data_IF_158829589870
#
_entry.id   IF_158829589870
#
_cell.length_a   1.000
_cell.length_b   1.000
_cell.length_c   1.000
_cell.angle_alpha   90.00
_cell.angle_beta   90.00
_cell.angle_gamma   90.00
#
_symmetry.space_group_name_H-M   'P 1'
#
loop_
_entity.id
_entity.type
_entity.pdbx_description
1 polymer ?
#
# COMPACT_ATOMS: atom_id res chain seq x y z
N UNK A 1 -8.23 -27.74 5.86
CA UNK A 1 -8.08 -26.60 5.55
C UNK A 1 -9.26 -26.61 4.08
N UNK A 2 -9.65 -25.89 3.46
CA UNK A 2 -9.52 -26.16 2.02
C UNK A 2 -8.18 -25.53 1.37
N UNK A 3 -7.73 -26.46 -0.06
CA UNK A 3 -6.78 -25.79 -0.93
C UNK A 3 -7.08 -24.38 -0.87
N UNK A 4 -6.01 -23.08 -0.91
CA UNK A 4 -6.04 -21.95 -1.36
C UNK A 4 -5.46 -21.97 -2.85
N UNK A 5 -5.58 -20.94 -3.31
CA UNK A 5 -5.36 -20.49 -4.76
C UNK A 5 -3.83 -20.94 -4.83
N UNK A 6 -3.13 -20.33 -3.56
CA UNK A 6 -1.35 -20.42 -3.63
C UNK A 6 -0.89 -21.74 -2.85
N UNK A 7 -1.74 -22.76 -2.93
CA UNK A 7 -0.74 -24.17 -2.40
C UNK A 7 0.21 -24.52 -3.93
N UNK A 8 1.44 -24.43 -2.83
CA UNK A 8 2.10 -25.11 -3.11
C UNK A 8 3.07 -24.36 -4.99
N UNK A 9 2.07 -22.91 -4.61
CA UNK A 9 2.94 -21.51 -5.90
C UNK A 9 4.14 -20.99 -5.03
N UNK A 10 4.90 -20.12 -6.50
CA UNK A 10 5.72 -19.21 -6.06
C UNK A 10 5.46 -18.07 -6.17
N UNK A 11 5.74 -16.98 -4.34
CA UNK A 11 4.57 -15.65 -4.67
C UNK A 11 6.34 -14.10 -4.98
N UNK A 12 6.39 -13.72 -5.59
CA UNK A 12 7.47 -12.81 -5.84
C UNK A 12 7.22 -11.49 -5.30
N UNK A 13 7.82 -11.30 -3.83
CA UNK A 13 7.47 -9.82 -3.54
C UNK A 13 8.46 -8.78 -4.04
N UNK A 14 8.09 -7.95 -4.60
CA UNK A 14 9.16 -6.46 -4.66
C UNK A 14 8.92 -5.60 -4.01
N UNK A 15 10.06 -5.02 -3.39
CA UNK A 15 10.09 -4.28 -2.10
C UNK A 15 9.92 -4.91 -0.96
N UNK A 16 10.62 -6.28 -0.92
CA UNK A 16 9.55 -7.10 -0.10
C UNK A 16 10.55 -6.81 1.66
N UNK A 17 11.85 -6.47 1.36
CA UNK A 17 12.49 -5.73 2.49
C UNK A 17 12.29 -4.41 3.20
N UNK A 18 10.99 -3.53 2.71
CA UNK A 18 10.08 -2.61 2.64
C UNK A 18 9.22 -3.21 4.45
N UNK A 19 8.99 -2.14 4.86
CA UNK A 19 7.55 -2.56 6.04
C UNK A 19 6.23 -3.57 5.50
N UNK A 20 5.68 -2.92 4.63
CA UNK A 20 4.54 -3.40 3.77
C UNK A 20 5.06 -4.96 3.59
N UNK A 21 6.14 -5.12 2.58
CA UNK A 21 6.39 -6.36 1.44
C UNK A 21 6.80 -7.57 3.09
N UNK A 22 7.38 -7.19 4.19
CA UNK A 22 7.97 -7.95 5.29
C UNK A 22 6.40 -8.27 5.61
N UNK A 23 5.49 -7.83 6.38
CA UNK A 23 3.89 -8.06 6.37
C UNK A 23 3.44 -9.05 5.84
N UNK A 24 3.73 -8.82 4.42
CA UNK A 24 2.82 -9.83 3.32
C UNK A 24 3.44 -11.02 3.30
N UNK A 25 4.96 -11.11 3.57
CA UNK A 25 6.03 -12.22 3.48
C UNK A 25 5.68 -13.01 4.64
N UNK A 26 5.54 -12.08 6.32
CA UNK A 26 4.91 -13.08 7.59
C UNK A 26 3.88 -13.79 7.10
N UNK A 27 2.78 -13.10 6.62
CA UNK A 27 1.24 -13.65 6.42
C UNK A 27 1.61 -14.90 5.40
N UNK A 28 2.23 -14.54 3.86
CA UNK A 28 1.93 -15.63 3.48
C UNK A 28 3.35 -17.16 3.92
N UNK A 29 3.89 -16.63 4.68
CA UNK A 29 4.92 -17.44 5.51
C UNK A 29 4.06 -18.55 5.81
N UNK A 30 2.76 -18.40 6.71
CA UNK A 30 2.28 -19.25 7.77
C UNK A 30 1.31 -19.87 6.84
N UNK A 31 0.84 -19.71 5.51
CA UNK A 31 0.25 -20.40 4.46
C UNK A 31 0.90 -21.98 3.57
N UNK A 32 -0.25 -22.23 2.66
CA UNK A 32 -0.23 -23.46 1.78
C UNK A 32 1.16 -23.05 0.55
N UNK A 33 1.41 -21.95 0.84
CA UNK A 33 2.65 -21.30 -0.04
C UNK A 33 3.60 -22.14 -0.97
N UNK A 34 4.40 -22.50 -1.63
CA UNK A 34 5.37 -23.18 -1.79
C UNK A 34 6.66 -22.42 -1.48
N UNK A 35 6.96 -21.46 -2.32
CA UNK A 35 7.95 -20.91 -2.02
C UNK A 35 7.56 -18.92 -1.85
N UNK A 36 8.61 -18.28 -1.86
CA UNK A 36 8.21 -17.02 -1.31
C UNK A 36 9.66 -16.21 -1.77
N UNK A 37 9.38 -15.43 -2.74
CA UNK A 37 10.95 -14.59 -3.49
C UNK A 37 11.02 -13.56 -3.06
N UNK A 38 11.82 -12.59 -2.31
CA UNK A 38 11.88 -11.62 -1.79
C UNK A 38 13.16 -10.68 -2.54
N UNK A 39 12.53 -10.12 -3.43
CA UNK A 39 13.61 -9.12 -4.66
C UNK A 39 13.15 -7.50 -3.92
N UNK A 40 14.75 -6.98 -4.05
CA UNK A 40 15.10 -5.77 -3.01
C UNK A 40 16.35 -5.32 -3.85
N UNK A 41 17.15 -4.19 -3.42
CA UNK A 41 18.13 -3.37 -3.79
C UNK A 41 19.24 -3.60 -2.60
N UNK A 42 18.46 -3.95 -1.33
CA UNK A 42 19.34 -3.89 -0.36
C UNK A 42 19.87 -4.98 0.72
N UNK A 43 21.04 -5.24 -0.21
CA UNK A 43 21.56 -6.83 0.66
C UNK A 43 21.77 -6.89 1.89
N UNK A 44 21.80 -5.86 2.60
CA UNK A 44 21.76 -5.36 4.50
C UNK A 44 20.41 -5.71 4.98
N UNK A 45 19.35 -5.53 4.40
CA UNK A 45 18.04 -5.55 4.91
C UNK A 45 17.56 -6.94 4.04
N UNK A 46 18.31 -7.71 3.47
CA UNK A 46 18.10 -8.83 3.11
C UNK A 46 18.52 -10.18 4.08
N UNK A 47 19.74 -9.41 4.40
CA UNK A 47 20.68 -10.70 5.54
C UNK A 47 20.04 -10.69 6.85
N UNK A 48 19.56 -9.20 7.40
CA UNK A 48 18.95 -8.88 8.71
C UNK A 48 17.15 -9.97 8.61
N UNK A 49 17.08 -9.66 7.44
CA UNK A 49 15.41 -10.46 7.27
C UNK A 49 15.50 -11.87 7.04
N UNK A 50 16.72 -12.39 6.87
CA UNK A 50 17.34 -13.58 6.86
C UNK A 50 17.41 -14.37 8.36
N UNK A 51 17.99 -13.70 8.55
CA UNK A 51 18.64 -14.25 10.65
C UNK A 51 17.22 -13.55 11.56
N UNK A 52 16.71 -12.95 11.19
CA UNK A 52 14.85 -12.67 11.58
C UNK A 52 14.34 -14.35 11.36
N UNK A 53 14.20 -14.21 10.36
CA UNK A 53 13.43 -15.21 9.84
C UNK A 53 14.13 -16.71 10.47
N UNK A 54 15.29 -17.15 10.24
CA UNK A 54 15.88 -18.16 11.43
C UNK A 54 15.63 -17.99 12.49
N UNK A 55 15.61 -17.32 13.00
CA UNK A 55 15.69 -17.28 14.60
C UNK A 55 13.58 -17.43 14.98
N UNK A 56 13.17 -16.59 14.01
CA UNK A 56 11.15 -16.69 14.60
C UNK A 56 10.71 -17.80 14.13
N UNK A 57 11.19 -18.11 12.75
CA UNK A 57 10.39 -18.74 11.43
C UNK A 57 11.38 -20.10 11.10
N UNK A 58 12.28 -21.04 11.80
CA UNK A 58 13.08 -21.95 12.02
C UNK A 58 12.10 -22.83 10.84
N UNK A 59 11.21 -23.38 11.05
CA UNK A 59 10.31 -24.39 10.27
C UNK A 59 9.98 -24.25 8.85
N UNK A 60 9.63 -22.54 8.45
CA UNK A 60 9.01 -22.03 7.64
C UNK A 60 10.32 -21.45 6.37
N UNK A 61 11.63 -20.93 7.28
CA UNK A 61 12.65 -20.06 6.57
C UNK A 61 12.67 -20.73 5.01
N UNK A 62 12.95 -22.23 4.79
CA UNK A 62 13.45 -22.69 3.61
C UNK A 62 12.45 -22.62 2.37
N UNK A 63 11.22 -22.10 2.78
CA UNK A 63 10.10 -21.23 1.86
C UNK A 63 10.82 -20.19 1.07
N UNK A 64 11.80 -19.16 1.80
CA UNK A 64 12.22 -18.11 1.64
C UNK A 64 13.35 -17.73 0.56
N UNK A 65 13.45 -17.10 -0.14
CA UNK A 65 14.61 -17.16 -1.52
C UNK A 65 14.86 -15.74 -1.76
N UNK A 66 15.96 -15.05 -1.62
CA UNK A 66 15.99 -13.91 -1.19
C UNK A 66 16.76 -13.46 -2.95
N UNK A 67 16.46 -12.84 -3.55
CA UNK A 67 17.31 -12.12 -4.57
C UNK A 67 17.72 -10.51 -4.37
N UNK A 68 19.00 -10.24 -4.92
CA UNK A 68 19.37 -9.06 -4.70
C UNK A 68 18.96 -8.81 -6.49
N UNK A 69 18.31 -7.02 -6.75
CA UNK A 69 18.19 -6.80 -7.82
C UNK A 69 17.43 -5.65 -7.89
N UNK A 70 17.10 -4.15 -9.27
CA UNK A 70 16.66 -3.37 -9.25
C UNK A 70 15.43 -3.32 -10.15
N UNK A 71 14.26 -2.77 -9.73
CA UNK A 71 12.66 -3.10 -10.79
C UNK A 71 12.95 -2.32 -11.72
N UNK A 72 14.00 -1.27 -11.94
CA UNK A 72 14.87 -0.40 -13.21
C UNK A 72 15.25 -1.06 -14.11
N UNK A 73 15.92 -2.11 -13.94
CA UNK A 73 16.52 -2.92 -14.80
C UNK A 73 15.96 -4.21 -14.84
N UNK A 74 15.31 -4.12 -16.12
CA UNK A 74 14.10 -5.41 -16.63
C UNK A 74 15.39 -6.87 -16.98
N UNK A 75 16.24 -6.53 -16.65
CA UNK A 75 17.07 -8.10 -16.98
C UNK A 75 17.39 -8.87 -15.65
N UNK A 76 17.42 -8.06 -14.54
CA UNK A 76 17.18 -8.46 -13.18
C UNK A 76 15.55 -9.11 -12.80
N UNK A 77 15.24 -8.59 -13.44
CA UNK A 77 13.47 -8.96 -12.87
C UNK A 77 13.10 -10.10 -13.75
N UNK A 78 13.99 -10.34 -15.43
CA UNK A 78 13.69 -11.69 -15.85
C UNK A 78 14.47 -12.95 -15.43
N UNK A 79 15.67 -12.40 -14.50
CA UNK A 79 16.13 -13.66 -13.89
C UNK A 79 15.61 -14.34 -12.33
N UNK A 80 14.48 -13.30 -11.81
CA UNK A 80 14.04 -13.77 -11.15
C UNK A 80 12.69 -14.58 -11.38
N UNK A 81 11.55 -14.59 -12.45
CA UNK A 81 10.56 -14.68 -12.98
C UNK A 81 10.08 -16.29 -13.26
N UNK A 82 11.34 -17.35 -13.56
CA UNK A 82 11.10 -18.68 -13.40
C UNK A 82 10.15 -19.02 -13.13
N UNK A 83 9.27 -19.83 -12.97
CA UNK A 83 8.44 -20.39 -12.28
C UNK A 83 7.70 -19.41 -11.37
N UNK A 84 7.93 -18.21 -10.96
CA UNK A 84 6.93 -17.25 -10.65
C UNK A 84 5.17 -17.30 -11.33
N UNK A 85 4.27 -17.65 -9.87
CA UNK A 85 2.85 -17.56 -10.25
C UNK A 85 2.20 -16.02 -10.30
N UNK A 86 2.57 -15.70 -8.77
CA UNK A 86 1.73 -14.64 -8.08
C UNK A 86 2.83 -13.70 -7.75
N UNK A 87 2.78 -12.14 -8.04
CA UNK A 87 3.95 -10.88 -7.90
C UNK A 87 2.15 -10.36 -6.47
N UNK A 88 3.12 -9.87 -6.28
CA UNK A 88 3.12 -8.28 -5.00
C UNK A 88 4.34 -7.01 -5.35
N UNK A 89 3.86 -6.26 -5.89
CA UNK A 89 4.66 -5.30 -6.60
C UNK A 89 4.63 -4.00 -5.21
N UNK A 90 5.46 -4.04 -4.44
CA UNK A 90 5.67 -2.86 -3.55
C UNK A 90 6.59 -2.50 -3.41
N UNK A 91 7.51 -2.09 -4.28
CA UNK A 91 8.97 -1.52 -5.05
C UNK A 91 8.47 -0.13 -5.23
N UNK A 92 8.87 0.50 -4.52
CA UNK A 92 8.24 2.16 -4.65
C UNK A 92 9.39 3.17 -4.31
N UNK A 93 9.42 4.92 -4.63
CA UNK A 93 9.70 5.98 -3.72
C UNK A 93 8.93 6.02 -3.28
N UNK A 94 8.48 6.51 -1.83
CA UNK A 94 7.42 6.95 -0.98
C UNK A 94 7.59 8.73 -0.28
N UNK A 95 8.62 8.58 -0.02
CA UNK A 95 8.90 9.22 0.32
C UNK A 95 8.58 11.33 -0.36
N UNK A 96 7.57 11.85 -0.10
CA UNK A 96 7.10 13.05 -1.05
C UNK A 96 8.38 14.39 -0.89
N UNK A 97 9.15 14.65 0.56
CA UNK A 97 10.24 15.38 0.02
C UNK A 97 11.30 14.65 -1.14
N UNK A 98 11.54 13.56 -0.75
CA UNK A 98 12.56 12.74 -1.78
C UNK A 98 12.38 12.79 -3.22
N UNK A 99 11.04 12.57 -3.36
CA UNK A 99 10.48 12.65 -4.71
C UNK A 99 10.59 14.09 -5.36
N UNK A 100 10.02 15.26 -4.21
CA UNK A 100 10.06 16.29 -5.45
C UNK A 100 11.59 16.63 -5.23
N UNK A 101 12.63 16.29 -4.78
CA UNK A 101 13.93 16.72 -5.15
C UNK A 101 14.27 15.81 -6.04
N UNK A 102 13.67 14.68 -6.35
CA UNK A 102 14.78 13.81 -7.24
C UNK A 102 13.09 13.58 -7.97
N UNK A 103 12.78 13.77 -8.67
CA UNK A 103 11.44 13.53 -9.52
C UNK A 103 11.83 12.24 -10.83
N UNK A 104 12.76 12.81 -11.52
CA UNK A 104 13.11 11.74 -12.05
C UNK A 104 13.80 9.96 -11.50
N UNK A 105 13.88 10.23 -10.28
CA UNK A 105 14.01 9.22 -9.73
C UNK A 105 12.65 8.20 -9.46
N UNK A 106 11.64 8.89 -9.03
CA UNK A 106 10.31 8.59 -8.57
C UNK A 106 9.93 7.99 -10.06
N UNK A 107 9.79 8.49 -11.29
CA UNK A 107 9.43 8.47 -12.33
C UNK A 107 9.79 7.23 -12.84
N UNK A 108 11.84 6.91 -12.45
CA UNK A 108 12.69 5.41 -13.04
C UNK A 108 11.79 4.39 -12.23
N UNK A 109 11.80 4.49 -11.21
CA UNK A 109 11.13 3.43 -10.12
C UNK A 109 9.89 3.10 -10.19
N UNK A 110 9.18 3.96 -9.76
CA UNK A 110 7.27 3.92 -9.82
C UNK A 110 6.74 3.81 -10.98
N UNK A 111 7.34 4.22 -12.23
CA UNK A 111 6.88 4.37 -13.29
C UNK A 111 7.24 2.82 -13.98
N UNK A 112 8.68 3.26 -14.73
CA UNK A 112 9.50 2.44 -15.64
C UNK A 112 9.67 1.63 -14.65
N UNK A 113 9.97 1.23 -13.48
CA UNK A 113 10.18 0.00 -12.60
C UNK A 113 8.85 -1.02 -12.66
N UNK A 114 7.86 -0.18 -12.36
CA UNK A 114 6.74 -1.18 -12.43
C UNK A 114 6.08 -1.81 -13.66
N UNK A 115 6.54 -0.74 -14.65
CA UNK A 115 6.34 -1.21 -16.53
C UNK A 115 7.14 -2.27 -16.80
N UNK A 116 8.69 -2.23 -16.50
CA UNK A 116 9.24 -3.41 -16.43
C UNK A 116 9.11 -4.82 -15.80
N UNK A 117 7.98 -4.93 -14.52
CA UNK A 117 7.65 -5.61 -13.59
C UNK A 117 6.90 -6.57 -14.44
N UNK A 118 6.16 -5.59 -15.22
CA UNK A 118 4.95 -5.87 -15.67
C UNK A 118 5.25 -6.90 -16.89
N UNK A 119 5.78 -5.96 -18.13
CA UNK A 119 6.52 -6.58 -19.02
C UNK A 119 7.14 -8.18 -18.61
N UNK A 120 7.57 -8.00 -17.60
CA UNK A 120 8.60 -9.36 -17.24
C UNK A 120 7.69 -10.62 -17.01
N UNK A 121 6.71 -10.31 -16.09
CA UNK A 121 5.61 -11.19 -15.30
C UNK A 121 4.55 -11.29 -16.94
N UNK A 122 4.76 -10.41 -17.50
CA UNK A 122 3.58 -11.05 -18.71
C UNK A 122 4.49 -12.06 -19.27
N UNK A 123 5.89 -11.77 -19.87
CA UNK A 123 6.42 -12.77 -20.81
C UNK A 123 6.86 -14.17 -19.80
N UNK A 124 7.05 -14.13 -18.79
CA UNK A 124 7.18 -15.57 -17.88
C UNK A 124 5.74 -16.20 -17.35
N UNK A 125 4.70 -15.69 -18.29
CA UNK A 125 3.47 -16.28 -18.10
C UNK A 125 3.01 -16.37 -16.27
N UNK A 126 3.26 -15.49 -15.57
CA UNK A 126 2.92 -15.68 -14.26
C UNK A 126 1.43 -15.25 -14.31
N UNK A 127 0.65 -16.01 -13.24
CA UNK A 127 -1.29 -16.39 -13.39
C UNK A 127 -1.87 -14.72 -12.70
N UNK A 128 -1.17 -14.12 -11.50
CA UNK A 128 -1.87 -13.10 -11.24
C UNK A 128 -0.87 -11.72 -10.33
N UNK A 129 -0.60 -10.86 -10.55
CA UNK A 129 -0.37 -9.60 -10.04
C UNK A 129 -1.17 -8.60 -9.49
N UNK A 130 -0.46 -8.03 -8.46
CA UNK A 130 -0.93 -7.30 -7.39
C UNK A 130 -0.36 -6.12 -7.08
N UNK A 131 -0.38 -4.87 -7.47
CA UNK A 131 0.12 -3.30 -7.62
C UNK A 131 -0.72 -2.72 -6.46
N UNK A 132 1.07 -2.44 -5.49
CA UNK A 132 0.47 -1.31 -4.46
C UNK A 132 0.67 0.05 -4.87
N UNK A 133 -0.67 0.66 -4.63
CA UNK A 133 -0.26 2.18 -5.10
C UNK A 133 -1.02 3.25 -3.69
N UNK A 134 -1.44 4.11 -3.15
CA UNK A 134 -1.55 4.95 -2.17
C UNK A 134 -3.14 6.05 -2.60
N UNK A 135 -3.82 6.60 -1.61
CA UNK A 135 -4.38 7.81 -1.52
C UNK A 135 -3.74 8.70 -2.06
N UNK A 136 -2.31 8.82 -2.07
CA UNK A 136 -1.83 10.36 -2.80
C UNK A 136 -1.76 10.05 -4.23
N UNK A 137 -2.26 9.30 -4.91
CA UNK A 137 -2.60 8.91 -6.04
C UNK A 137 -4.09 9.60 -6.57
N UNK A 138 -4.81 9.87 -5.63
CA UNK A 138 -6.14 10.49 -6.14
C UNK A 138 -5.92 11.87 -6.24
N UNK A 139 -5.66 12.99 -7.32
CA UNK A 139 -6.01 14.37 -6.97
C UNK A 139 -4.26 14.43 -6.57
N UNK A 140 -3.43 13.92 -7.10
CA UNK A 140 -2.00 14.18 -7.20
C UNK A 140 -1.05 15.76 -6.24
N UNK A 141 -0.85 15.98 -5.68
CA UNK A 141 -0.41 17.72 -5.57
C UNK A 141 1.28 17.49 -5.57
N UNK A 142 1.99 16.35 -5.50
CA UNK A 142 3.25 16.39 -5.71
C UNK A 142 3.97 15.52 -5.94
N UNK A 143 5.61 15.11 -6.64
CA UNK A 143 5.63 14.03 -7.31
C UNK A 143 5.38 13.00 -7.04
N UNK A 144 5.45 12.64 -5.91
CA UNK A 144 5.18 10.75 -6.03
C UNK A 144 3.55 10.31 -5.92
N UNK A 145 2.94 11.48 -5.28
CA UNK A 145 1.27 11.32 -5.58
C UNK A 145 1.27 11.18 -7.59
N UNK A 146 1.74 12.18 -7.95
CA UNK A 146 1.91 12.40 -9.44
C UNK A 146 2.27 11.16 -10.14
N UNK A 147 3.63 10.51 -9.48
CA UNK A 147 4.43 9.26 -10.16
C UNK A 147 3.50 7.88 -9.49
N UNK A 148 2.77 8.14 -8.89
CA UNK A 148 1.86 6.94 -8.62
C UNK A 148 0.51 6.93 -9.23
N UNK A 149 0.14 7.92 -9.72
CA UNK A 149 -1.43 8.01 -10.35
C UNK A 149 -0.71 8.07 -12.00
N UNK A 150 0.42 8.06 -12.87
CA UNK A 150 0.71 7.82 -13.20
C UNK A 150 0.92 6.08 -13.72
N UNK A 151 1.36 5.65 -12.69
CA UNK A 151 1.94 4.34 -12.57
C UNK A 151 0.34 3.05 -12.65
N UNK A 152 -0.61 3.72 -11.78
CA UNK A 152 -1.90 3.08 -11.98
C UNK A 152 -2.03 3.11 -13.37
N UNK A 153 -2.07 4.18 -14.07
CA UNK A 153 -2.99 4.13 -15.74
C UNK A 153 -1.59 3.07 -16.35
N UNK A 154 -0.11 2.78 -15.92
CA UNK A 154 1.04 2.01 -16.26
C UNK A 154 -0.12 0.58 -16.30
N UNK A 155 -0.27 0.57 -14.91
CA UNK A 155 -0.75 -0.75 -14.63
C UNK A 155 -2.40 -0.97 -15.28
N UNK A 156 -3.47 -0.57 -15.90
CA UNK A 156 -4.39 -0.34 -16.48
C UNK A 156 -4.23 -0.80 -17.90
N UNK A 157 -3.17 0.00 -18.05
CA UNK A 157 -2.43 0.08 -20.03
C UNK A 157 -2.19 -1.42 -20.01
N UNK A 158 -0.94 -1.70 -18.96
CA UNK A 158 -0.30 -3.38 -19.23
C UNK A 158 -1.53 -4.38 -19.06
N UNK A 159 -2.86 -4.27 -17.64
CA UNK A 159 -3.70 -5.06 -17.52
C UNK A 159 -4.77 -5.78 -19.05
N UNK A 160 -4.97 -4.01 -19.25
CA UNK A 160 -5.73 -4.64 -21.42
C UNK A 160 -5.01 -4.78 -21.82
N UNK A 161 -3.37 -5.13 -22.38
CA UNK A 161 -2.52 -5.74 -23.17
C UNK A 161 -2.68 -6.95 -22.86
N UNK A 162 -2.18 -7.68 -21.36
CA UNK A 162 -2.59 -9.23 -20.76
C UNK A 162 -3.49 -9.75 -20.55
N UNK A 163 -4.64 -9.07 -20.91
CA UNK A 163 -5.66 -9.51 -21.01
C UNK A 163 -6.30 -10.40 -22.36
N UNK A 164 -5.80 -9.45 -23.73
CA UNK A 164 -6.10 -9.68 -24.81
C UNK A 164 -5.34 -10.89 -25.21
N UNK A 165 -4.16 -10.96 -24.13
CA UNK A 165 -3.17 -12.17 -24.82
C UNK A 165 -3.52 -13.54 -23.93
N UNK A 166 -4.38 -13.71 -23.25
CA UNK A 166 -4.64 -14.27 -22.19
C UNK A 166 -3.52 -14.79 -20.73
N UNK A 167 -2.81 -13.29 -20.82
CA UNK A 167 -1.93 -13.07 -19.80
C UNK A 167 -1.83 -13.22 -18.38
N UNK A 168 -1.45 -12.84 -17.15
CA UNK A 168 -1.69 -12.66 -16.06
C UNK A 168 -3.16 -11.56 -15.84
N UNK A 169 -3.55 -11.98 -14.75
CA UNK A 169 -4.50 -10.71 -14.16
C UNK A 169 -3.68 -9.61 -13.54
N UNK A 170 -3.65 -8.37 -14.12
CA UNK A 170 -2.96 -7.31 -13.43
C UNK A 170 -4.13 -6.63 -12.31
N UNK A 171 -3.78 -6.12 -11.38
CA UNK A 171 -4.71 -5.14 -10.94
C UNK A 171 -3.60 -4.24 -9.93
N UNK A 172 -4.37 -3.44 -8.98
CA UNK A 172 -4.24 -2.27 -8.08
C UNK A 172 -4.63 -2.16 -6.94
N UNK A 173 -4.21 -1.98 -5.73
CA UNK A 173 -4.47 -1.67 -4.87
C UNK A 173 -4.31 -0.38 -3.99
N UNK A 174 -5.36 0.78 -3.33
CA UNK A 174 -5.17 1.36 -3.07
C UNK A 174 -5.24 1.82 -1.60
N UNK A 175 -4.88 2.46 -0.72
CA UNK A 175 -5.10 2.18 0.80
C UNK A 175 -4.63 3.84 1.21
N UNK A 176 -5.38 3.86 2.45
CA UNK A 176 -4.62 5.07 3.12
C UNK A 176 -3.55 5.18 3.84
N UNK A 177 -3.27 5.80 5.13
CA UNK A 177 -2.28 5.87 5.85
C UNK A 177 -1.96 5.12 6.64
N UNK A 178 -1.19 4.06 6.64
CA UNK A 178 -0.99 2.75 7.57
C UNK A 178 0.18 3.68 8.65
N UNK A 179 -0.28 3.14 9.69
CA UNK A 179 -0.32 3.76 11.31
C UNK A 179 1.17 3.07 11.48
N UNK A 180 1.80 3.91 11.95
CA UNK A 180 3.31 3.68 12.61
C UNK A 180 4.16 3.03 11.91
N UNK A 181 3.83 3.30 10.09
CA UNK A 181 5.01 2.86 9.54
C UNK A 181 5.88 4.03 9.36
N UNK A 182 7.65 3.12 9.09
CA UNK A 182 8.92 4.03 9.36
C UNK A 182 8.61 5.48 8.61
N UNK A 183 8.42 6.47 9.42
CA UNK A 183 8.75 8.20 9.19
C UNK A 183 7.17 8.24 9.38
N UNK A 184 6.47 7.89 9.78
CA UNK A 184 4.61 8.45 10.00
C UNK A 184 4.62 9.14 11.19
N UNK A 185 3.97 9.92 11.73
CA UNK A 185 3.31 10.97 12.51
C UNK A 185 3.23 9.97 13.93
N UNK A 186 2.44 8.96 14.15
CA UNK A 186 2.47 8.02 15.46
C UNK A 186 3.88 7.97 15.96
N UNK A 187 5.07 7.15 15.20
CA UNK A 187 6.08 6.96 15.94
C UNK A 187 7.03 8.72 16.64
N UNK A 188 6.59 9.75 15.32
CA UNK A 188 7.21 10.83 15.82
C UNK A 188 6.70 11.15 16.95
N UNK A 189 4.98 11.04 17.43
CA UNK A 189 4.89 11.75 18.43
C UNK A 189 5.19 10.72 19.82
N UNK A 190 5.29 9.63 19.56
CA UNK A 190 5.81 8.82 21.02
C UNK A 190 7.09 9.43 20.80
N UNK A 191 8.41 9.07 20.03
CA UNK A 191 9.23 9.91 19.83
C UNK A 191 9.71 10.93 20.73
N UNK A 192 8.55 12.10 20.60
CA UNK A 192 8.93 13.08 21.30
C UNK A 192 8.23 13.81 22.46
N UNK A 193 7.38 12.71 22.90
CA UNK A 193 6.66 12.72 24.14
C UNK A 193 7.99 11.75 24.74
N UNK A 194 8.91 10.68 24.71
CA UNK A 194 9.66 10.21 25.26
C UNK A 194 10.62 11.06 25.61
N UNK A 195 11.32 12.21 24.55
CA UNK A 195 12.41 13.01 25.28
C UNK A 195 11.98 14.32 25.99
N UNK A 196 10.20 14.00 26.32
CA UNK A 196 9.88 15.54 27.20
C UNK A 196 9.69 16.91 26.01
N UNK A 197 9.69 16.31 25.08
CA UNK A 197 9.14 17.63 24.41
C UNK A 197 7.59 17.44 23.54
N UNK A 198 7.01 18.59 23.47
CA UNK A 198 5.86 18.95 23.12
C UNK A 198 5.89 18.30 21.37
N UNK A 199 4.58 17.43 21.81
CA UNK A 199 3.80 17.07 20.09
C UNK A 199 3.85 18.05 19.37
N UNK A 200 4.84 17.81 18.25
CA UNK A 200 4.03 18.82 16.99
C UNK A 200 3.01 18.45 15.75
N UNK A 201 2.27 19.81 15.50
CA UNK A 201 1.24 18.98 14.96
C UNK A 201 1.00 20.25 13.95
N UNK A 202 0.87 19.92 12.44
CA UNK A 202 0.92 20.61 11.42
C UNK A 202 -0.68 21.88 11.31
N UNK A 203 -1.67 21.06 11.50
CA UNK A 203 -3.18 21.63 12.11
C UNK A 203 -4.00 20.68 12.37
N UNK A 204 -4.44 21.03 13.90
CA UNK A 204 -5.38 19.72 14.12
C UNK A 204 -6.79 19.06 13.95
N UNK A 205 -7.15 20.26 12.87
CA UNK A 205 -8.05 19.66 12.29
C UNK A 205 -7.94 18.97 10.66
N UNK A 206 -6.67 18.82 10.67
CA UNK A 206 -6.63 17.76 9.51
C UNK A 206 -6.72 15.99 9.62
N UNK A 207 -7.32 15.75 8.49
CA UNK A 207 -8.09 14.03 8.35
C UNK A 207 -7.05 13.21 8.13
N UNK A 208 -7.24 11.94 8.72
CA UNK A 208 -6.27 10.96 8.36
C UNK A 208 -6.78 9.59 8.56
N UNK A 209 -6.80 9.03 7.30
CA UNK A 209 -7.35 7.39 7.59
C UNK A 209 -6.30 6.77 8.80
N UNK A 210 -6.93 6.18 9.24
CA UNK A 210 -6.16 4.97 10.29
C UNK A 210 -6.25 3.15 9.62
N UNK A 211 -4.86 3.03 9.18
CA UNK A 211 -5.15 1.38 8.74
C UNK A 211 -3.57 1.10 9.37
N UNK A 212 -4.10 -0.71 9.96
CA UNK A 212 -3.11 -1.34 10.48
C UNK A 212 -2.19 -1.89 9.55
N UNK A 213 -1.32 -2.27 9.62
CA UNK A 213 -0.72 -3.33 8.25
C UNK A 213 -1.44 -4.97 8.05
N UNK A 214 -1.88 -5.10 9.17
CA UNK A 214 -3.02 -6.37 8.73
C UNK A 214 -4.28 -6.12 7.93
N UNK A 215 -4.48 -4.98 8.15
CA UNK A 215 -5.75 -4.54 7.24
C UNK A 215 -5.41 -4.45 5.50
N UNK A 216 -4.18 -3.94 5.37
CA UNK A 216 -3.52 -3.59 4.40
C UNK A 216 -3.36 -4.89 3.73
N UNK A 217 -2.86 -5.94 4.48
CA UNK A 217 -2.33 -7.29 4.00
C UNK A 217 -3.91 -7.75 3.26
N UNK A 218 -4.54 -7.97 3.80
CA UNK A 218 -6.03 -8.33 3.87
C UNK A 218 -6.70 -7.60 2.35
N UNK A 219 -5.97 -6.80 2.46
CA UNK A 219 -6.92 -5.64 1.13
C UNK A 219 -6.07 -6.48 -0.14
N UNK A 220 -4.92 -6.76 -0.19
CA UNK A 220 -4.02 -7.69 -1.36
C UNK A 220 -4.56 -9.10 -1.33
N UNK A 221 -4.61 -10.28 -0.38
CA UNK A 221 -5.58 -11.74 -0.19
C UNK A 221 -6.52 -11.10 -1.12
N UNK A 222 -7.29 -10.16 -0.83
CA UNK A 222 -8.76 -10.29 -1.39
C UNK A 222 -8.17 -9.60 -2.78
N UNK A 223 -7.50 -8.97 -3.14
CA UNK A 223 -6.88 -8.44 -4.58
C UNK A 223 -6.59 -9.44 -5.21
N UNK A 224 -6.19 -10.84 -4.61
CA UNK A 224 -5.36 -11.86 -5.41
C UNK A 224 -6.58 -13.00 -5.69
N UNK A 225 -7.17 -12.77 -4.94
CA UNK A 225 -8.30 -13.52 -5.28
C UNK A 225 -9.81 -13.37 -6.15
N UNK A 226 -10.03 -12.01 -6.02
CA UNK A 226 -11.57 -11.79 -6.75
C UNK A 226 -11.05 -10.56 -7.86
N UNK A 227 -9.64 -10.13 -8.32
CA UNK A 227 -9.90 -9.44 -9.23
C UNK A 227 -9.65 -9.97 -10.52
N UNK A 228 -10.36 -8.87 -11.49
CA UNK A 228 -10.05 -8.72 -13.39
C UNK A 228 -8.98 -7.96 -13.62
N UNK A 229 -8.85 -7.73 -14.98
CA UNK A 229 -7.52 -7.14 -15.17
C UNK A 229 -7.74 -5.71 -15.62
N UNK A 230 -6.91 -5.42 -14.72
CA UNK A 230 -7.44 -3.81 -14.76
C UNK A 230 -7.99 -3.03 -13.28
N UNK A 231 -8.81 -4.19 -12.44
CA UNK A 231 -9.12 -3.32 -11.60
C UNK A 231 -8.49 -2.50 -10.70
N UNK A 232 -9.25 -1.74 -9.79
CA UNK A 232 -8.50 -1.05 -8.98
C UNK A 232 -9.25 -1.50 -7.62
N UNK A 233 -8.69 -1.79 -6.13
CA UNK A 233 -9.38 -2.25 -5.01
C UNK A 233 -9.09 -0.90 -4.07
N UNK A 234 -10.03 -0.71 -3.37
CA UNK A 234 -9.86 0.42 -2.07
C UNK A 234 -9.79 0.01 -1.06
N UNK A 235 -9.56 0.16 0.15
CA UNK A 235 -9.21 0.01 1.30
C UNK A 235 -10.68 1.17 2.07
N UNK A 236 -11.90 0.37 2.91
CA UNK A 236 -12.70 0.94 3.53
C UNK A 236 -11.85 1.58 4.87
N UNK A 237 -11.58 2.65 5.79
CA UNK A 237 -10.91 3.04 6.32
C UNK A 237 -11.87 3.60 7.63
N UNK A 238 -11.64 3.82 8.85
CA UNK A 238 -11.69 5.01 9.56
C UNK A 238 -10.97 5.86 9.71
N UNK A 239 -11.38 7.23 10.11
CA UNK A 239 -10.41 8.18 10.19
C UNK A 239 -10.12 9.11 11.54
N UNK A 240 -9.64 9.83 11.53
CA UNK A 240 -8.85 10.60 12.91
C UNK A 240 -8.83 11.81 12.39
N UNK A 241 -9.15 12.85 13.28
CA UNK A 241 -8.36 14.18 12.98
C UNK A 241 -6.95 14.05 13.68
N UNK A 242 -5.80 14.88 13.59
CA UNK A 242 -4.75 14.91 14.23
C UNK A 242 -4.33 15.31 15.43
N UNK A 243 -5.43 16.59 15.91
CA UNK A 243 -5.70 16.81 17.29
C UNK A 243 -5.98 15.43 18.11
N UNK A 244 -7.01 14.91 17.32
CA UNK A 244 -7.58 13.44 18.17
C UNK A 244 -6.54 12.50 18.75
N UNK A 245 -5.37 12.59 17.34
CA UNK A 245 -4.59 11.52 17.71
C UNK A 245 -3.35 11.86 18.01
N UNK A 246 -3.33 13.13 18.54
CA UNK A 246 -2.12 13.83 19.35
C UNK A 246 -2.71 13.30 20.88
N UNK A 247 -4.26 13.62 20.98
CA UNK A 247 -4.51 13.31 22.89
C UNK A 247 -4.55 11.59 22.68
N UNK A 248 -5.23 10.84 21.78
CA UNK A 248 -5.00 9.66 21.92
C UNK A 248 -3.51 8.89 22.34
N UNK A 249 -2.65 9.71 21.96
CA UNK A 249 -1.11 9.42 22.11
C UNK A 249 -0.48 10.06 23.93
N UNK A 250 -1.12 11.15 23.59
CA UNK A 250 -0.77 11.82 24.85
C UNK A 250 -1.37 11.02 26.06
N UNK A 251 -2.27 10.40 26.00
CA UNK A 251 -3.13 9.60 27.03
C UNK A 251 -2.59 8.03 27.35
N UNK A 252 -1.88 7.51 26.31
CA UNK A 252 -0.98 6.52 26.44
C UNK A 252 0.06 6.58 26.34
N UNK A 253 1.14 7.82 26.67
CA UNK A 253 2.51 7.79 26.48
C UNK A 253 2.67 9.03 27.89
N UNK A 254 1.40 10.23 28.10
CA UNK A 254 2.16 11.03 28.99
C UNK A 254 1.78 12.83 28.20
N UNK A 255 1.20 13.62 28.87
CA UNK A 255 1.31 14.83 28.46
C UNK A 255 2.29 15.59 28.27
N UNK A 256 2.58 16.22 27.23
CA UNK A 256 3.87 16.94 27.40
C UNK A 256 3.77 18.23 26.50
N UNK A 257 2.13 18.58 26.26
CA UNK A 257 1.68 19.57 25.68
C UNK A 257 1.86 19.18 23.75
N UNK A 258 1.35 20.31 23.36
CA UNK A 258 0.83 20.05 22.04
C UNK A 258 1.28 21.21 21.36
N UNK A 259 1.92 21.22 20.04
CA UNK A 259 2.90 22.57 19.34
C UNK A 259 2.28 22.54 18.03
N UNK A 260 1.30 23.74 17.87
CA UNK A 260 0.76 23.86 16.16
C UNK A 260 2.06 24.49 15.28
N UNK A 261 2.79 23.90 14.13
CA UNK A 261 3.76 24.62 13.45
C UNK A 261 3.25 24.51 11.94
N UNK A 262 2.34 24.65 11.70
CA UNK A 262 1.52 24.92 10.48
C UNK A 262 1.92 24.14 9.43
N UNK A 263 1.14 24.05 8.38
CA UNK A 263 0.98 23.26 7.15
C UNK A 263 2.34 23.36 6.24
N UNK A 264 2.83 21.75 5.94
CA UNK A 264 3.75 21.69 4.90
C UNK A 264 3.62 21.66 3.79
N UNK A 265 4.63 21.89 2.76
CA UNK A 265 4.52 21.97 1.68
C UNK A 265 3.93 20.69 0.91
N UNK A 266 2.99 20.70 -0.13
CA UNK A 266 2.60 19.10 -0.40
C UNK A 266 1.82 18.54 0.16
N UNK A 267 1.21 19.26 2.00
CA UNK A 267 0.53 18.31 2.72
C UNK A 267 -1.31 18.62 2.14
N UNK A 268 -2.11 17.74 2.19
CA UNK A 268 -3.14 18.01 1.77
C UNK A 268 -3.96 17.93 3.25
N UNK A 269 -5.15 18.47 3.40
CA UNK A 269 -6.15 18.64 4.58
C UNK A 269 -6.80 17.57 5.30
N UNK A 270 -7.26 16.71 4.13
CA UNK A 270 -7.56 15.27 4.51
C UNK A 270 -6.86 14.32 3.09
N UNK A 271 -7.24 13.56 3.07
CA UNK A 271 -6.66 12.14 2.05
C UNK A 271 -7.76 11.39 1.44
N UNK A 272 -8.09 11.65 -0.02
CA UNK A 272 -8.82 11.09 -1.06
C UNK A 272 -8.28 9.76 -1.18
N UNK A 273 -8.98 8.53 -0.77
CA UNK A 273 -8.96 6.97 -1.25
C UNK A 273 -9.59 6.81 -2.88
N UNK A 274 -10.82 7.54 -3.11
CA UNK A 274 -11.56 7.30 -4.28
C UNK A 274 -12.15 8.92 -4.69
N UNK A 275 -11.93 8.99 -6.15
CA UNK A 275 -12.39 10.22 -6.40
C UNK A 275 -13.73 10.20 -6.62
N UNK A 276 -14.53 10.98 -6.86
CA UNK A 276 -16.04 11.10 -7.53
C UNK A 276 -16.19 10.30 -9.12
N UNK A 277 -15.78 10.72 -9.68
CA UNK A 277 -15.73 10.09 -11.06
C UNK A 277 -15.27 8.45 -10.70
N UNK A 278 -14.59 7.92 -10.17
CA UNK A 278 -14.11 6.58 -9.37
C UNK A 278 -15.71 5.96 -8.69
N UNK A 279 -15.93 6.65 -7.96
CA UNK A 279 -17.21 5.95 -7.21
C UNK A 279 -18.30 6.24 -7.60
N UNK A 280 -18.69 6.95 -8.70
CA UNK A 280 -19.45 6.64 -9.87
C UNK A 280 -19.80 5.80 -10.40
N UNK A 281 -18.55 4.34 -10.34
CA UNK A 281 -18.45 3.27 -11.32
C UNK A 281 -18.10 2.07 -10.31
N UNK A 282 -17.76 2.79 -8.83
CA UNK A 282 -17.04 1.64 -8.27
C UNK A 282 -18.31 0.74 -7.49
N UNK A 283 -18.21 -0.45 -7.60
CA UNK A 283 -18.88 -2.10 -6.44
C UNK A 283 -18.60 -1.61 -5.00
N UNK A 284 -19.56 -1.66 -4.10
CA UNK A 284 -19.29 -2.21 -2.80
C UNK A 284 -19.01 -3.45 -2.45
N UNK A 285 -17.81 -3.68 -1.81
CA UNK A 285 -17.89 -5.75 -1.86
C UNK A 285 -17.57 -5.50 -0.33
N UNK A 286 -17.77 -4.60 0.28
CA UNK A 286 -18.35 -4.84 2.08
C UNK A 286 -17.00 -4.25 2.62
N UNK A 287 -15.90 -4.49 2.86
CA UNK A 287 -14.81 -3.37 3.04
C UNK A 287 -14.03 -2.97 2.34
N UNK A 288 -14.19 -3.08 1.02
CA UNK A 288 -13.64 -2.92 0.12
C UNK A 288 -14.24 -2.17 -1.31
N UNK A 289 -14.13 -0.97 -1.63
CA UNK A 289 -14.34 -0.73 -2.97
C UNK A 289 -13.90 -1.48 -4.15
N UNK A 290 -14.42 -1.93 -4.90
CA UNK A 290 -13.86 -2.09 -6.40
C UNK A 290 -14.32 -1.65 -7.85
N UNK A 291 -13.22 -0.56 -7.96
CA UNK A 291 -13.49 0.58 -9.22
C UNK A 291 -13.37 -0.69 -10.54
N UNK A 292 -13.63 -0.72 -11.52
CA UNK A 292 -13.24 -1.41 -12.50
C UNK A 292 -12.97 -0.86 -13.46
N UNK A 293 -11.89 -1.37 -14.12
CA UNK A 293 -11.10 0.10 -15.58
C UNK A 293 -11.67 0.06 -16.47
N UNK A 294 -11.69 0.65 -17.16
CA UNK A 294 -12.18 1.45 -18.28
C UNK A 294 -11.62 0.20 -19.52
N UNK A 295 -12.35 -0.65 -20.17
CA UNK A 295 -12.18 -1.48 -20.74
C UNK A 295 -12.66 -1.39 -22.40
N UNK A 296 -12.70 0.31 -22.22
CA UNK A 296 -13.31 0.47 -23.99
C UNK A 296 -12.22 0.59 -24.68
N UNK A 297 -11.76 0.38 -26.16
CA UNK A 297 -10.90 0.18 -27.15
C UNK A 297 -10.85 1.97 -28.00
N UNK A 298 -9.83 2.25 -28.59
CA UNK A 298 -9.54 3.46 -28.90
C UNK A 298 -10.91 3.73 -29.95
N UNK A 299 -12.29 3.45 -30.34
CA UNK A 299 -12.85 3.29 -31.43
C UNK A 299 -13.22 4.37 -30.65
N UNK A 300 -13.62 5.67 -31.39
CA UNK A 300 -14.43 6.80 -30.50
C UNK A 300 -16.00 6.84 -30.62
N UNK A 301 -16.18 6.34 -31.82
CA UNK A 301 -17.42 6.03 -32.19
C UNK A 301 -18.41 5.42 -30.74
N UNK A 302 -17.87 4.71 -30.09
CA UNK A 302 -18.49 4.12 -29.36
C UNK A 302 -18.45 4.96 -28.02
N UNK A 303 -16.91 6.29 -27.92
CA UNK A 303 -17.40 6.98 -27.15
C UNK A 303 -18.84 7.81 -26.65
N UNK A 304 -19.24 8.51 -27.59
CA UNK A 304 -19.96 9.50 -28.20
C UNK A 304 -21.62 8.85 -27.77
N UNK A 305 -21.83 6.72 -28.22
CA UNK A 305 -22.86 6.86 -28.86
C UNK A 305 -23.31 5.57 -27.54
N UNK A 306 -22.56 5.62 -26.35
CA UNK A 306 -22.96 4.51 -25.50
C UNK A 306 -21.98 4.93 -24.18
N UNK A 307 -23.10 6.25 -23.37
CA UNK A 307 -22.32 6.45 -22.09
C UNK A 307 -22.99 5.46 -21.20
N UNK A 308 -22.23 5.54 -19.96
CA UNK A 308 -23.05 4.41 -18.70
C UNK A 308 -23.68 5.44 -17.48
N UNK A 309 -25.07 5.18 -17.89
CA UNK A 309 -26.07 5.46 -16.57
C UNK A 309 -25.29 4.97 -15.18
N UNK A 310 -24.89 6.02 -14.47
CA UNK A 310 -24.01 5.90 -13.16
C UNK A 310 -25.26 6.49 -12.29
N UNK A 311 -25.17 5.53 -10.95
CA UNK A 311 -26.13 5.86 -10.11
C UNK A 311 -24.70 7.00 -9.52
N UNK A 312 -25.40 8.14 -9.31
CA UNK A 312 -25.11 9.68 -8.65
C UNK A 312 -24.54 9.14 -7.10
N UNK A 313 -22.93 9.64 -7.31
CA UNK A 313 -22.21 9.50 -6.47
C UNK A 313 -21.62 11.15 -6.18
N UNK A 314 -22.28 11.67 -5.21
CA UNK A 314 -22.31 13.15 -4.83
C UNK A 314 -21.05 13.71 -4.42
N UNK A 315 -20.34 13.03 -4.02
CA UNK A 315 -18.88 13.19 -3.41
C UNK A 315 -17.80 11.71 -3.32
N UNK A 316 -16.73 12.43 -3.35
CA UNK A 316 -15.48 11.85 -3.18
C UNK A 316 -15.64 10.79 -2.29
N UNK A 317 -14.49 9.58 -1.86
CA UNK A 317 -14.55 9.41 -0.31
C UNK A 317 -12.90 9.47 0.06
N UNK A 318 -13.43 10.50 1.20
CA UNK A 318 -12.24 10.77 1.96
C UNK A 318 -12.09 10.88 3.34
N UNK A 319 -10.57 10.79 4.06
CA UNK A 319 -10.68 10.72 5.70
C UNK A 319 -11.42 12.11 6.03
N UNK A 320 -12.31 12.96 5.16
CA UNK A 320 -13.15 14.21 5.70
C UNK A 320 -14.49 13.28 5.78
N UNK A 321 -15.32 12.53 5.51
CA UNK A 321 -16.58 11.62 4.80
C UNK A 321 -16.90 10.78 5.41
N UNK A 322 -15.68 9.80 5.33
CA UNK A 322 -15.71 8.51 6.25
C UNK A 322 -15.89 8.26 7.90
N UNK A 323 -16.23 7.15 8.50
CA UNK A 323 -16.61 7.11 9.86
C UNK A 323 -15.24 7.61 10.70
N UNK A 324 -15.65 8.87 11.18
CA UNK A 324 -14.42 9.33 11.98
C UNK A 324 -14.64 8.97 13.81
N UNK A 325 -13.18 8.18 14.33
CA UNK A 325 -12.94 7.99 15.62
C UNK A 325 -12.69 9.45 16.22
N UNK A 326 -13.01 9.02 17.50
CA UNK A 326 -12.75 10.56 18.90
C UNK A 326 -11.68 9.44 19.23
N UNK A 327 -10.98 10.03 20.16
CA UNK A 327 -9.83 10.03 21.21
C UNK A 327 -10.16 8.51 21.50
N UNK A 328 -10.95 7.96 22.27
CA UNK A 328 -11.64 6.79 22.45
C UNK A 328 -11.20 5.91 21.69
N UNK A 329 -12.15 5.89 20.16
CA UNK A 329 -11.92 5.26 19.39
C UNK A 329 -10.46 5.22 18.71
N UNK A 330 -9.96 6.16 18.72
CA UNK A 330 -8.60 6.12 18.06
C UNK A 330 -7.20 5.55 19.03
N UNK A 331 -7.63 5.62 20.01
CA UNK A 331 -6.53 4.63 21.09
C UNK A 331 -6.79 3.30 20.84
N UNK A 332 -8.13 2.66 21.02
CA UNK A 332 -8.50 1.11 20.21
C UNK A 332 -7.95 0.90 19.37
N UNK A 333 -7.85 1.88 18.32
CA UNK A 333 -7.65 1.96 16.79
C UNK A 333 -6.02 1.64 16.55
N UNK A 334 -4.85 2.45 17.16
CA UNK A 334 -3.53 2.52 17.54
C UNK A 334 -3.10 1.49 18.27
N UNK A 335 -4.03 0.69 19.42
CA UNK A 335 -3.34 -0.17 20.32
C UNK A 335 -3.48 -1.43 19.45
N UNK A 336 -4.09 -1.91 18.33
CA UNK A 336 -3.99 -2.48 17.54
C UNK A 336 -3.00 -3.11 16.57
N UNK A 337 -1.73 -1.79 17.03
CA UNK A 337 -0.63 -2.33 16.06
C UNK A 337 0.48 -2.77 17.18
N UNK A 338 1.60 -3.51 16.56
CA UNK A 338 2.72 -4.21 17.45
C UNK A 338 3.28 -3.08 17.60
N UNK A 339 3.85 -1.85 17.01
CA UNK A 339 4.63 -0.95 17.77
C UNK A 339 4.01 -0.06 18.57
N UNK A 340 3.02 0.22 18.96
CA UNK A 340 2.17 1.06 19.97
C UNK A 340 2.54 -0.15 21.55
N UNK A 341 2.30 -1.55 21.04
CA UNK A 341 2.07 -2.25 22.27
C UNK A 341 3.65 -2.59 22.87
N UNK A 342 4.52 -2.54 21.77
CA UNK A 342 6.14 -2.67 22.36
C UNK A 342 6.39 -1.65 23.16
N UNK A 343 6.13 -0.21 22.34
CA UNK A 343 6.48 0.82 23.20
C UNK A 343 5.78 0.99 24.37
N UNK A 344 4.32 0.65 24.92
CA UNK A 344 4.16 0.82 25.81
C UNK A 344 4.85 -0.26 26.82
N UNK A 345 4.98 -1.43 26.23
CA UNK A 345 6.02 -2.39 26.91
C UNK A 345 7.36 -1.78 27.70
N UNK A 346 8.06 -1.17 26.71
CA UNK A 346 9.42 -0.17 26.84
C UNK A 346 9.06 0.64 27.96
N UNK A 347 8.04 1.54 28.09
CA UNK A 347 8.02 2.77 29.30
C UNK A 347 7.04 2.28 30.37
N UNK A 348 6.53 0.75 30.32
CA UNK A 348 5.92 -0.10 31.54
C UNK A 348 4.88 0.52 32.06
N UNK A 349 3.94 0.61 30.85
CA UNK A 349 2.60 0.87 30.92
C UNK A 349 1.84 0.23 30.36
N UNK A 350 2.34 -0.62 30.37
CA UNK A 350 1.37 -1.94 29.36
C UNK A 350 0.79 -3.05 30.85
#
# INVERSE_FOLDING_TARGET
MADTIFKDKTLLITGGTGSFGHTVLKHFLMTDIGEIRIFSRDEKKQDDMRHELQANYPDYYNKVKFYIGDVRNIQSLRDVMPGVNFIFHAAALKQVPSCEFFPMEAVRTNIEGTDNMLHAAIEAGVERVVCLSTDKAAYPINAMGISKAMMEHVITANARVSAQRGGPVICCTRYGNVMCSRGSVIPLFVEQIKAGNPITITDPNMTRFLMNLDEAVDLVMFAFEHANPGDLFIQKSDASTIGDLAKAVQQLFGDTGTRVIGTRHGEKLYETLMTKEERMRSEDMGNYYRVAADNRDLNYDKYFIKGQVHTQADEDYTSHNTRRLDVEGTIKKIMTTEYIQEALKEAGKA
#
